data_IF_353587156374
#
_entry.id   IF_353587156374
#
_cell.length_a   1.000
_cell.length_b   1.000
_cell.length_c   1.000
_cell.angle_alpha   90.00
_cell.angle_beta   90.00
_cell.angle_gamma   90.00
#
_symmetry.space_group_name_H-M   'P 1'
#
loop_
_entity.id
_entity.type
_entity.pdbx_description
1 polymer ?
#
# COMPACT_ATOMS: atom_id res chain seq x y z
N UNK A 1 -9.76 6.16 -2.06
CA UNK A 1 -10.43 6.94 -1.11
C UNK A 1 -11.14 5.64 -0.50
N UNK A 2 -12.70 5.25 -1.23
CA UNK A 2 -13.34 4.95 -1.04
C UNK A 2 -12.47 3.28 -0.03
N UNK A 3 -11.40 2.83 -0.63
CA UNK A 3 -10.81 1.36 0.16
C UNK A 3 -9.87 2.02 1.07
N UNK A 4 -9.59 2.94 1.54
CA UNK A 4 -9.01 3.45 2.42
C UNK A 4 -9.72 3.27 4.05
N UNK A 5 -11.65 4.01 3.45
CA UNK A 5 -12.23 3.91 4.29
C UNK A 5 -13.28 2.78 4.54
N UNK A 6 -12.89 2.22 3.93
CA UNK A 6 -13.09 0.52 4.01
C UNK A 6 -12.29 0.16 5.18
N UNK A 7 -10.91 0.06 4.86
CA UNK A 7 -9.39 -0.40 5.91
C UNK A 7 -9.77 0.12 7.10
N UNK A 8 -10.47 1.10 7.22
CA UNK A 8 -10.89 1.57 8.49
C UNK A 8 -11.65 1.25 9.20
N UNK A 9 -12.48 0.61 8.83
CA UNK A 9 -13.73 -0.32 9.27
C UNK A 9 -13.68 -1.50 9.69
N UNK A 10 -12.14 -2.19 9.41
CA UNK A 10 -11.89 -3.71 10.11
C UNK A 10 -10.87 -3.27 10.95
N UNK A 11 -11.02 -4.55 12.06
CA UNK A 11 -10.24 -4.46 13.00
C UNK A 11 -9.14 -5.18 12.60
N UNK A 12 -9.05 -5.89 11.77
CA UNK A 12 -7.97 -6.67 11.39
C UNK A 12 -8.04 -7.11 10.04
N UNK A 13 -6.80 -7.15 9.37
CA UNK A 13 -6.36 -7.66 7.81
C UNK A 13 -5.42 -8.76 8.14
N UNK A 14 -6.13 -9.48 6.84
CA UNK A 14 -5.27 -11.24 6.96
C UNK A 14 -4.12 -11.02 6.53
N UNK A 15 -3.56 -10.13 5.32
CA UNK A 15 -2.39 -10.22 4.88
C UNK A 15 -2.06 -8.84 5.11
N UNK A 16 -0.89 -8.09 4.97
CA UNK A 16 0.16 -6.97 4.61
C UNK A 16 0.08 -7.14 2.92
N UNK A 17 0.18 -7.77 2.21
CA UNK A 17 0.06 -7.83 1.07
C UNK A 17 -1.21 -6.76 0.03
N UNK A 18 -2.25 -7.19 1.16
CA UNK A 18 -3.88 -5.79 0.96
C UNK A 18 -2.99 -4.03 1.01
N UNK A 19 -1.77 -3.65 1.44
CA UNK A 19 -1.60 -2.86 1.85
C UNK A 19 -0.40 -2.48 0.92
N UNK A 20 0.86 -3.63 0.44
CA UNK A 20 1.57 -3.45 -0.48
C UNK A 20 0.81 -3.01 -1.71
N UNK A 21 -0.68 -3.86 -2.35
CA UNK A 21 -1.08 -3.72 -3.64
C UNK A 21 -1.62 -2.34 -3.82
N UNK A 22 -2.03 -1.73 -2.52
CA UNK A 22 -2.68 -0.56 -2.48
C UNK A 22 -1.19 0.59 -2.40
N UNK A 23 -0.24 0.61 -1.64
CA UNK A 23 0.92 1.29 -2.18
C UNK A 23 1.82 1.28 -3.66
N UNK A 24 1.44 0.06 -4.14
CA UNK A 24 1.44 -0.09 -5.69
C UNK A 24 0.63 1.05 -6.47
N UNK A 25 -0.99 0.85 -6.34
CA UNK A 25 -1.80 1.37 -6.79
C UNK A 25 -1.89 2.70 -6.45
N UNK A 26 -1.36 3.31 -5.31
CA UNK A 26 -1.37 4.63 -5.36
C UNK A 26 -0.64 5.21 -5.83
N UNK A 27 0.84 4.44 -6.26
CA UNK A 27 2.23 5.21 -6.82
C UNK A 27 2.11 6.32 -8.25
N UNK A 28 1.21 5.99 -9.04
CA UNK A 28 1.22 6.77 -9.97
C UNK A 28 0.50 8.48 -9.02
N UNK A 29 -0.26 8.74 -8.73
CA UNK A 29 -0.56 9.65 -7.79
C UNK A 29 0.47 10.45 -6.81
N UNK A 30 0.81 9.45 -5.67
CA UNK A 30 1.88 10.07 -4.55
C UNK A 30 2.79 8.88 -4.64
N UNK A 31 3.53 9.04 -5.16
CA UNK A 31 4.97 7.62 -5.66
C UNK A 31 5.43 8.13 -4.03
N UNK A 32 6.03 9.08 -3.30
CA UNK A 32 6.59 9.34 -1.74
C UNK A 32 6.14 8.25 -1.01
N UNK A 33 4.67 9.25 -1.23
CA UNK A 33 3.98 8.26 -0.15
C UNK A 33 3.52 6.83 -0.05
N UNK A 34 3.44 6.36 -1.42
CA UNK A 34 3.81 4.84 -1.89
C UNK A 34 5.18 3.98 -1.20
N UNK A 35 6.43 4.77 -1.68
CA UNK A 35 7.29 4.39 -0.81
C UNK A 35 7.49 4.10 -0.07
N UNK A 36 7.19 5.65 1.65
CA UNK A 36 6.83 5.22 2.72
C UNK A 36 5.95 4.05 3.15
N UNK A 37 4.90 3.53 2.67
CA UNK A 37 4.01 2.74 2.95
C UNK A 37 4.81 1.34 2.60
N UNK A 38 5.40 1.24 1.85
CA UNK A 38 6.10 -0.08 1.28
C UNK A 38 7.52 0.03 2.33
N UNK A 39 7.98 0.61 2.74
CA UNK A 39 8.90 0.42 3.26
C UNK A 39 8.68 0.55 4.81
N UNK A 40 7.46 0.73 5.44
CA UNK A 40 6.95 0.44 6.65
C UNK A 40 6.77 -1.08 6.86
N UNK A 41 6.22 -1.42 5.69
CA UNK A 41 5.48 -2.73 5.48
C UNK A 41 6.87 -3.81 5.26
N UNK A 42 7.97 -3.58 5.05
CA UNK A 42 9.41 -3.95 4.57
C UNK A 42 9.67 -4.50 3.88
N UNK A 43 8.63 -4.19 2.31
CA UNK A 43 8.53 -4.51 0.90
C UNK A 43 10.01 -3.80 0.10
N UNK A 44 9.90 -4.28 -0.91
CA UNK A 44 10.83 -3.63 -1.89
C UNK A 44 10.76 -2.42 -2.31
N UNK A 45 11.34 -1.29 -2.48
CA UNK A 45 11.34 -0.21 -3.23
C UNK A 45 10.17 -0.71 -4.53
N UNK A 46 9.62 0.87 -4.83
CA UNK A 46 8.42 0.63 -5.71
C UNK A 46 9.14 0.19 -7.12
N UNK A 47 10.89 0.85 -7.51
CA UNK A 47 11.03 0.33 -8.68
C UNK A 47 11.33 -1.42 -9.04
N UNK A 48 11.37 -2.27 -7.96
CA UNK A 48 10.91 -3.69 -8.09
C UNK A 48 9.65 -3.90 -8.11
N UNK A 49 8.71 -3.45 -7.94
CA UNK A 49 7.36 -3.42 -7.78
C UNK A 49 6.71 -3.58 -9.35
N UNK A 50 5.91 -4.81 -9.26
CA UNK A 50 5.48 -5.21 -10.52
C UNK A 50 3.59 -4.59 -10.24
N UNK A 51 3.06 -4.10 -11.36
CA UNK A 51 1.36 -4.24 -11.42
C UNK A 51 0.66 -5.26 -11.25
#
# INVERSE_FOLDING_TARGET
MVFINYLSTLKEINSTDVIRDFGILLSPFAPHFAEEILFNINEKPLQYQSW
#
